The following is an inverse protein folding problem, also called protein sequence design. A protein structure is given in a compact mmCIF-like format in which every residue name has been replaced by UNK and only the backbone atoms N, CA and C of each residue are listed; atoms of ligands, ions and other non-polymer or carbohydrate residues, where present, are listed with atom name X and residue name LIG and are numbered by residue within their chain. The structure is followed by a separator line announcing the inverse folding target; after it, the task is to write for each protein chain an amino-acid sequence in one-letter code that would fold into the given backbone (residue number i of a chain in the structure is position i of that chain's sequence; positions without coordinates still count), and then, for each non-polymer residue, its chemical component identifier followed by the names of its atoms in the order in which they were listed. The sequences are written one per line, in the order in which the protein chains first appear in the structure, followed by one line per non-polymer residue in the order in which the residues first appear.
data_IF_794650217072
#
_entry.id   IF_794650217072
#
_cell.length_a   1.000
_cell.length_b   1.000
_cell.length_c   1.000
_cell.angle_alpha   90.00
_cell.angle_beta   90.00
_cell.angle_gamma   90.00
#
_symmetry.space_group_name_H-M   'P 1'
#
loop_
_entity.id
_entity.type
_entity.pdbx_description
1 polymer ?
#
# COMPACT_ATOMS: atom_id res chain seq x y z
N UNK A 1 4.23 0.45 -21.09
CA UNK A 1 4.96 -0.20 -20.16
C UNK A 1 6.10 -1.26 -21.37
N UNK A 2 7.41 -0.53 -20.15
CA UNK A 2 8.51 -1.06 -20.81
C UNK A 2 8.91 -2.89 -20.08
N UNK A 3 8.49 -3.53 -20.79
CA UNK A 3 8.61 -5.23 -19.89
C UNK A 3 10.64 -5.77 -20.00
N UNK A 4 10.31 -5.83 -18.72
CA UNK A 4 11.81 -6.38 -18.16
C UNK A 4 11.67 -8.27 -18.24
N UNK A 5 12.97 -8.19 -18.52
CA UNK A 5 13.05 -10.02 -18.96
C UNK A 5 14.03 -10.29 -17.83
N UNK A 6 13.84 -11.09 -16.80
CA UNK A 6 14.27 -11.47 -15.46
C UNK A 6 14.57 -13.08 -15.80
N UNK A 7 15.53 -13.71 -15.73
CA UNK A 7 16.59 -14.40 -15.62
C UNK A 7 16.86 -15.04 -14.40
N UNK A 8 16.28 -16.45 -13.73
CA UNK A 8 16.65 -16.57 -12.34
C UNK A 8 17.25 -18.16 -12.10
N UNK A 9 17.99 -18.40 -12.08
CA UNK A 9 18.85 -20.06 -11.55
C UNK A 9 18.03 -20.61 -10.21
N UNK A 10 17.32 -21.77 -9.95
CA UNK A 10 16.63 -22.42 -8.80
C UNK A 10 17.42 -23.76 -8.76
N UNK A 11 18.05 -24.41 -7.44
CA UNK A 11 17.87 -25.21 -7.06
C UNK A 11 16.88 -26.14 -7.58
N UNK A 12 16.73 -27.78 -7.78
CA UNK A 12 15.81 -28.71 -8.20
C UNK A 12 15.46 -28.87 -6.64
N UNK A 13 15.66 -28.47 -5.30
CA UNK A 13 15.01 -28.46 -4.59
C UNK A 13 13.97 -26.94 -4.20
N UNK A 14 14.38 -26.05 -4.58
CA UNK A 14 13.93 -24.67 -4.56
C UNK A 14 12.51 -25.12 -5.78
N UNK A 15 12.90 -25.87 -6.98
CA UNK A 15 12.13 -25.99 -8.20
C UNK A 15 10.45 -26.71 -7.52
N UNK A 16 10.92 -28.15 -6.87
CA UNK A 16 10.11 -28.72 -6.07
C UNK A 16 9.37 -28.61 -5.06
N UNK A 17 9.91 -27.33 -3.94
CA UNK A 17 9.22 -26.67 -3.44
C UNK A 17 8.01 -25.27 -4.14
N UNK A 18 8.32 -25.45 -5.17
CA UNK A 18 7.70 -23.86 -5.68
C UNK A 18 6.46 -24.48 -6.61
N UNK A 19 7.08 -25.93 -6.94
CA UNK A 19 6.09 -27.15 -7.67
C UNK A 19 5.09 -27.11 -7.05
N UNK A 20 4.90 -27.63 -5.72
CA UNK A 20 4.18 -28.17 -4.70
C UNK A 20 3.45 -26.83 -4.49
N UNK A 21 4.02 -25.78 -4.02
CA UNK A 21 2.79 -25.07 -4.05
C UNK A 21 1.69 -24.07 -5.39
N UNK A 22 2.75 -24.10 -6.19
CA UNK A 22 1.92 -23.68 -7.70
C UNK A 22 0.81 -24.38 -7.93
N UNK A 23 0.79 -26.03 -7.57
CA UNK A 23 -0.27 -26.76 -7.60
C UNK A 23 -1.55 -26.79 -6.96
N UNK A 24 -1.15 -25.83 -6.12
CA UNK A 24 -2.47 -25.81 -5.13
C UNK A 24 -3.56 -24.43 -5.46
N UNK A 25 -2.52 -23.97 -6.38
CA UNK A 25 -3.17 -22.47 -6.89
C UNK A 25 -3.25 -22.74 -8.71
N UNK A 26 -3.79 -24.44 -9.20
CA UNK A 26 -3.87 -24.44 -10.47
C UNK A 26 -2.70 -23.74 -11.37
N UNK A 27 -1.43 -23.13 -11.03
CA UNK A 27 -0.47 -22.78 -11.49
C UNK A 27 0.99 -23.61 -11.83
N UNK A 28 1.90 -23.09 -13.01
CA UNK A 28 2.91 -23.64 -13.70
C UNK A 28 3.82 -22.56 -12.18
N UNK A 29 5.03 -23.02 -12.43
CA UNK A 29 5.99 -22.19 -11.49
C UNK A 29 6.52 -21.30 -12.12
N UNK A 30 6.54 -21.17 -13.24
CA UNK A 30 7.23 -19.31 -13.56
C UNK A 30 5.86 -18.54 -13.36
N UNK A 31 4.32 -18.89 -13.74
CA UNK A 31 3.26 -18.26 -13.06
C UNK A 31 3.20 -17.74 -11.82
N UNK A 32 3.72 -18.88 -11.04
CA UNK A 32 3.53 -18.98 -9.04
C UNK A 32 4.53 -18.24 -8.95
N UNK A 33 6.17 -17.69 -9.43
CA UNK A 33 7.08 -16.69 -9.32
C UNK A 33 6.48 -15.36 -9.42
N UNK A 34 6.44 -15.21 -10.77
CA UNK A 34 5.31 -13.72 -10.74
C UNK A 34 4.02 -13.09 -9.67
N UNK A 35 3.22 -14.17 -9.65
CA UNK A 35 2.29 -13.90 -8.74
C UNK A 35 2.72 -13.36 -7.37
N UNK A 36 3.94 -14.76 -6.76
CA UNK A 36 4.89 -14.24 -5.56
C UNK A 36 5.53 -12.68 -5.81
N UNK A 37 6.37 -12.27 -6.63
CA UNK A 37 6.88 -11.31 -6.98
C UNK A 37 5.63 -10.24 -6.94
N UNK A 38 4.43 -10.32 -7.67
CA UNK A 38 3.21 -9.69 -7.61
C UNK A 38 2.77 -9.19 -6.15
N UNK A 39 2.46 -9.91 -5.10
CA UNK A 39 2.04 -9.91 -4.12
C UNK A 39 2.86 -8.93 -3.00
N UNK A 40 4.53 -9.29 -3.28
CA UNK A 40 5.17 -8.42 -2.57
C UNK A 40 5.53 -7.00 -3.01
N UNK A 41 5.23 -7.06 -3.97
CA UNK A 41 5.25 -5.44 -4.45
C UNK A 41 4.21 -4.87 -4.76
N UNK A 42 3.02 -5.41 -4.22
CA UNK A 42 1.57 -4.61 -3.62
C UNK A 42 1.75 -4.52 -2.43
N UNK A 43 2.51 -5.50 -1.26
CA UNK A 43 2.65 -5.10 0.06
C UNK A 43 3.86 -3.94 0.26
N UNK A 44 4.53 -4.22 -0.56
CA UNK A 44 5.86 -2.53 -0.39
C UNK A 44 5.44 -1.31 -1.36
N UNK A 45 4.01 -1.40 -1.73
CA UNK A 45 3.62 -0.40 -2.48
C UNK A 45 2.33 0.15 -1.77
N UNK A 46 1.55 -0.81 -1.00
CA UNK A 46 0.46 -0.21 -0.16
C UNK A 46 0.88 0.31 1.21
N UNK A 47 2.59 0.13 1.71
CA UNK A 47 2.90 1.16 2.02
C UNK A 47 3.39 2.31 1.75
N UNK A 48 2.39 3.28 1.23
CA UNK A 48 2.56 4.42 1.00
C UNK A 48 3.57 5.46 1.32
N UNK A 49 4.39 5.89 0.72
CA UNK A 49 5.48 7.04 1.65
C UNK A 49 5.44 7.57 2.78
N UNK A 50 5.36 7.28 3.53
CA UNK A 50 5.32 8.58 4.54
C UNK A 50 6.21 9.30 4.52
N UNK A 51 5.71 10.54 4.55
CA UNK A 51 6.86 12.02 4.38
C UNK A 51 6.58 12.15 5.76
N UNK A 52 7.82 12.98 6.45
CA UNK A 52 7.39 13.38 7.82
C UNK A 52 6.89 14.93 7.41
N UNK A 53 5.92 15.38 8.16
CA UNK A 53 5.33 16.33 8.26
C UNK A 53 6.50 17.61 8.14
N UNK A 54 6.54 18.64 8.23
CA UNK A 54 7.02 19.65 8.60
C UNK A 54 6.77 20.17 10.11
N UNK A 55 7.64 20.60 10.96
CA UNK A 55 7.61 20.81 12.13
C UNK A 55 6.33 22.29 12.52
N UNK A 56 5.96 23.14 11.10
CA UNK A 56 4.89 23.50 11.32
C UNK A 56 3.71 23.75 11.01
N UNK A 57 3.84 22.49 10.10
CA UNK A 57 2.76 21.55 9.88
C UNK A 57 1.77 20.71 10.95
N UNK A 58 2.76 20.15 11.39
CA UNK A 58 2.33 19.45 13.03
C UNK A 58 1.98 20.54 14.00
N UNK A 59 2.69 21.45 14.43
CA UNK A 59 1.74 22.38 14.97
C UNK A 59 0.64 23.33 14.90
N UNK A 60 -0.41 23.14 13.61
CA UNK A 60 -0.88 23.48 12.77
C UNK A 60 -1.95 22.07 13.15
N UNK A 61 -1.55 21.18 12.43
CA UNK A 61 -2.46 20.16 12.81
C UNK A 61 -2.76 19.64 14.46
N UNK A 62 -1.58 20.03 15.11
CA UNK A 62 -1.95 19.69 16.77
C UNK A 62 -3.39 20.79 17.11
N UNK A 63 -3.02 21.72 16.85
CA UNK A 63 -3.84 22.83 17.49
C UNK A 63 -5.56 23.06 16.49
N UNK A 64 -5.21 22.30 15.62
CA UNK A 64 -6.95 22.16 14.93
C UNK A 64 -7.51 20.61 15.29
N UNK A 65 -6.72 19.80 15.72
CA UNK A 65 -7.01 18.38 16.55
C UNK A 65 -7.80 19.18 17.82
N UNK A 66 -7.14 19.95 18.79
CA UNK A 66 -7.49 20.78 19.77
C UNK A 66 -8.97 21.31 19.81
N UNK A 67 -8.75 22.26 18.98
CA UNK A 67 -10.17 23.44 18.55
C UNK A 67 -11.16 22.16 18.23
N UNK A 68 -11.21 21.46 17.80
CA UNK A 68 -12.28 20.19 16.95
C UNK A 68 -12.52 19.62 18.47
N UNK A 69 -12.15 19.09 19.23
CA UNK A 69 -12.07 18.74 21.01
C UNK A 69 -12.54 19.68 21.80
N UNK A 70 -12.27 20.71 21.72
CA UNK A 70 -12.67 22.20 22.33
C UNK A 70 -14.20 22.72 22.06
N UNK A 71 -14.87 22.12 20.59
CA UNK A 71 -15.84 21.94 20.18
C UNK A 71 -15.90 23.12 19.35
N UNK A 72 -15.19 23.62 19.05
CA UNK A 72 -14.85 24.53 18.33
C UNK A 72 -14.79 24.63 16.36
N UNK A 73 -15.28 23.35 15.90
CA UNK A 73 -16.16 22.84 14.71
C UNK A 73 -17.16 22.49 14.62
N UNK A 74 -17.17 22.70 13.36
CA UNK A 74 -18.94 22.77 13.22
C UNK A 74 -19.02 21.60 12.64
N UNK A 75 -20.28 20.85 12.30
CA UNK A 75 -20.73 19.26 11.70
C UNK A 75 -21.19 20.04 9.97
N UNK A 76 -21.09 19.29 8.82
CA UNK A 76 -21.77 19.51 7.92
C UNK A 76 -22.57 18.62 7.39
N UNK A 77 -24.14 18.93 7.15
CA UNK A 77 -24.50 17.71 6.73
C UNK A 77 -24.48 17.35 4.93
N UNK A 78 -23.71 18.00 4.44
CA UNK A 78 -22.83 17.96 3.08
C UNK A 78 -22.03 18.66 2.64
N UNK A 79 -21.30 18.52 2.26
CA UNK A 79 -19.97 18.23 1.67
C UNK A 79 -19.79 20.12 0.91
N UNK A 80 -21.17 19.95 0.07
CA UNK A 80 -21.49 21.30 -0.36
C UNK A 80 -22.21 22.59 0.50
N UNK A 81 -22.00 22.26 2.25
CA UNK A 81 -22.25 23.43 2.74
C UNK A 81 -21.33 24.57 3.38
N UNK A 82 -19.84 24.35 2.75
CA UNK A 82 -19.04 25.15 3.02
C UNK A 82 -19.14 26.44 2.96
N UNK A 83 -19.97 26.94 1.99
CA UNK A 83 -20.28 28.59 1.55
C UNK A 83 -21.27 28.99 2.72
N UNK A 84 -22.04 28.47 3.30
CA UNK A 84 -22.88 29.03 4.60
C UNK A 84 -22.11 29.47 5.47
N UNK A 85 -21.14 28.94 6.35
CA UNK A 85 -20.38 29.10 6.88
C UNK A 85 -20.02 30.72 7.22
#
# INVERSE_FOLDING_TARGET
MSTQKIQITLTPEEVAALSVKSKALGYNVTKYIKFLVAREVIETVEEYPTYKMSKRLEKLTEKAIQEYKDGKAVLLDSPYDLDKL
#
